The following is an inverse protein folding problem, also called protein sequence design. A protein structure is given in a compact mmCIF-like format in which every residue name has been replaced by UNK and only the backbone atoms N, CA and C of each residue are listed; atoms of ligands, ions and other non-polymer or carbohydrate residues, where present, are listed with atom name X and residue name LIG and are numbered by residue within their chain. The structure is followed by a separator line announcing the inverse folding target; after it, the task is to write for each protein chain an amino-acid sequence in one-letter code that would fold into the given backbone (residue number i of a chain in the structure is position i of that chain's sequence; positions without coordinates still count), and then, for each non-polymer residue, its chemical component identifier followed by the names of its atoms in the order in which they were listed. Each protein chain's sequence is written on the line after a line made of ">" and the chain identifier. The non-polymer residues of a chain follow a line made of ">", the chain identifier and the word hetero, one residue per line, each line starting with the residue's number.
data_IF_399953460155
#
_entry.id   IF_399953460155
#
_cell.length_a   1.000
_cell.length_b   1.000
_cell.length_c   1.000
_cell.angle_alpha   90.00
_cell.angle_beta   90.00
_cell.angle_gamma   90.00
#
_symmetry.space_group_name_H-M   'P 1'
#
loop_
_entity.id
_entity.type
_entity.pdbx_description
1 polymer ?
#
# COMPACT_ATOMS: atom_id res chain seq x y z
N UNK A 1 -13.62 -14.75 30.17
CA UNK A 1 -12.41 -14.07 28.90
C UNK A 1 -12.39 -13.05 27.61
N UNK A 2 -10.94 -11.96 28.05
CA UNK A 2 -10.83 -11.07 27.76
C UNK A 2 -10.30 -11.42 25.80
N UNK A 3 -11.29 -10.41 25.15
CA UNK A 3 -11.14 -10.42 23.66
C UNK A 3 -9.76 -9.80 23.45
N UNK A 4 -8.49 -10.38 23.08
CA UNK A 4 -7.71 -9.59 22.31
C UNK A 4 -8.15 -8.58 21.05
N UNK A 5 -7.98 -7.18 21.35
CA UNK A 5 -8.08 -6.05 20.54
C UNK A 5 -6.92 -6.15 19.59
N UNK A 6 -7.07 -6.34 18.26
CA UNK A 6 -6.64 -6.61 17.28
C UNK A 6 -5.49 -5.03 17.32
N UNK A 7 -4.87 -4.75 17.52
CA UNK A 7 -4.17 -3.29 17.28
C UNK A 7 -2.69 -2.77 16.55
N UNK A 8 -2.13 -4.03 15.54
CA UNK A 8 -1.62 -4.10 14.46
C UNK A 8 -1.74 -3.36 13.32
N UNK A 9 -0.83 -2.72 12.98
CA UNK A 9 -1.30 -2.13 11.49
C UNK A 9 0.45 -2.37 10.57
N UNK A 10 -0.37 -2.42 9.19
CA UNK A 10 0.64 -3.02 8.43
C UNK A 10 0.62 -2.11 7.61
N UNK A 11 2.06 -1.99 7.06
CA UNK A 11 2.25 -1.10 5.68
C UNK A 11 2.85 -1.90 5.20
N UNK A 12 1.84 -2.31 3.81
CA UNK A 12 2.65 -3.71 2.57
C UNK A 12 3.26 -2.83 1.62
N UNK A 13 4.55 -3.03 1.52
CA UNK A 13 5.11 -2.50 0.14
C UNK A 13 5.71 -3.48 -0.78
N UNK A 14 5.73 -3.25 -1.96
CA UNK A 14 6.46 -3.88 -2.93
C UNK A 14 5.61 -3.14 -4.55
N UNK A 15 6.12 -4.15 -5.41
CA UNK A 15 5.67 -3.48 -7.00
C UNK A 15 5.00 -3.91 -7.44
N UNK A 16 4.01 -3.28 -8.06
CA UNK A 16 2.48 -3.80 -8.51
C UNK A 16 2.43 -3.55 -9.64
N UNK A 17 3.63 -3.60 -10.88
CA UNK A 17 3.37 -3.52 -12.43
C UNK A 17 3.12 -4.89 -13.46
N UNK A 18 3.38 -5.88 -12.71
CA UNK A 18 3.04 -7.16 -13.19
C UNK A 18 2.13 -7.67 -12.58
N UNK A 19 1.39 -9.16 -13.19
CA UNK A 19 0.15 -9.69 -13.08
C UNK A 19 0.65 -10.24 -11.84
N UNK A 20 1.34 -10.83 -12.19
CA UNK A 20 2.11 -11.62 -10.84
C UNK A 20 1.95 -10.70 -9.48
N UNK A 21 2.32 -9.31 -9.78
CA UNK A 21 2.73 -8.66 -8.39
C UNK A 21 1.53 -8.62 -7.71
N UNK A 22 0.34 -8.51 -9.34
CA UNK A 22 -1.20 -8.45 -8.18
C UNK A 22 -1.65 -9.57 -7.16
N UNK A 23 -1.17 -10.89 -8.21
CA UNK A 23 -1.68 -12.27 -6.80
C UNK A 23 -1.07 -12.11 -5.87
N UNK A 24 0.46 -11.51 -5.14
CA UNK A 24 1.40 -11.62 -4.33
C UNK A 24 0.54 -10.71 -3.66
N UNK A 25 0.34 -9.80 -4.08
CA UNK A 25 -0.11 -8.46 -2.84
C UNK A 25 -1.42 -9.26 -2.58
N UNK A 26 -2.58 -9.81 -3.23
CA UNK A 26 -3.69 -10.48 -2.80
C UNK A 26 -3.53 -11.69 -2.33
N UNK A 27 -2.56 -12.05 -1.94
CA UNK A 27 -1.67 -13.12 -1.36
C UNK A 27 -1.91 -12.99 0.13
N UNK A 28 -0.89 -12.18 -0.08
CA UNK A 28 -0.04 -11.18 1.45
C UNK A 28 -1.33 -10.26 2.35
N UNK A 29 -2.47 -10.05 1.48
CA UNK A 29 -3.34 -9.31 2.04
C UNK A 29 -4.52 -10.21 2.55
N UNK A 30 -4.90 -11.70 1.92
CA UNK A 30 -5.34 -12.40 2.42
C UNK A 30 -4.84 -13.28 3.76
N UNK A 31 -3.51 -13.11 3.70
CA UNK A 31 -2.54 -13.86 4.72
C UNK A 31 -2.85 -13.19 5.75
N UNK A 32 -2.65 -11.68 5.86
CA UNK A 32 -2.53 -11.10 6.74
C UNK A 32 -4.11 -10.89 7.48
N UNK A 33 -4.80 -10.92 6.62
CA UNK A 33 -6.21 -10.90 7.31
C UNK A 33 -6.53 -11.61 8.33
N UNK A 34 -6.19 -13.30 8.06
CA UNK A 34 -6.11 -13.85 8.80
C UNK A 34 -5.38 -13.90 10.51
N UNK A 35 -4.54 -13.03 10.28
CA UNK A 35 -3.72 -13.08 11.46
C UNK A 35 -4.58 -11.85 12.67
N UNK A 36 -5.04 -12.48 13.57
CA UNK A 36 -5.82 -12.10 14.80
C UNK A 36 -5.52 -10.83 15.37
N UNK A 37 -3.86 -10.17 15.06
CA UNK A 37 -3.41 -9.11 15.90
C UNK A 37 -3.17 -8.02 14.86
N UNK A 38 -3.79 -8.41 14.02
CA UNK A 38 -3.53 -6.98 12.69
C UNK A 38 -5.23 -6.71 12.86
N UNK A 39 -5.15 -5.49 12.49
CA UNK A 39 -6.51 -4.24 12.98
C UNK A 39 -6.22 -3.78 11.07
N UNK A 40 -5.35 -3.61 10.64
CA UNK A 40 -5.21 -2.68 9.21
C UNK A 40 -4.40 -3.01 8.46
N UNK A 41 -4.34 -3.30 7.48
CA UNK A 41 -3.48 -3.51 6.24
C UNK A 41 -3.43 -1.76 5.20
N UNK A 42 -2.23 -1.02 5.24
CA UNK A 42 -2.48 -0.15 4.70
C UNK A 42 -1.22 -0.82 3.04
N UNK A 43 -1.77 -0.70 2.26
CA UNK A 43 -1.15 -0.91 0.75
C UNK A 43 -1.44 0.08 0.16
N UNK A 44 -0.12 1.04 -0.28
CA UNK A 44 -0.09 2.13 -0.80
C UNK A 44 -1.16 2.69 -2.00
N UNK A 45 -1.01 1.40 -2.90
CA UNK A 45 -2.08 1.39 -4.10
C UNK A 45 -3.82 1.08 -4.40
N UNK A 46 -3.72 1.15 -2.89
CA UNK A 46 -5.39 1.25 -3.01
C UNK A 46 -5.71 2.34 -2.37
N UNK A 47 -4.90 3.29 -2.06
CA UNK A 47 -5.27 4.72 -1.62
C UNK A 47 -4.32 6.07 -2.59
N UNK A 48 -4.80 5.51 -3.91
CA UNK A 48 -4.18 6.39 -5.09
C UNK A 48 -4.88 7.94 -4.63
N UNK A 49 -3.54 9.22 -5.39
CA UNK A 49 -4.30 10.21 -4.96
C UNK A 49 -4.88 10.46 -6.40
N UNK A 50 -5.47 11.13 -6.18
CA UNK A 50 -6.03 11.78 -7.48
C UNK A 50 -6.46 13.16 -7.89
N UNK A 51 -5.85 13.57 -8.31
CA UNK A 51 -5.54 15.30 -9.01
C UNK A 51 -6.49 15.54 -9.68
N UNK A 52 -7.94 16.04 -9.54
CA UNK A 52 -9.35 16.46 -10.35
C UNK A 52 -8.82 17.55 -11.26
N UNK A 53 -7.46 17.87 -11.34
CA UNK A 53 -7.30 18.86 -12.38
C UNK A 53 -6.30 18.41 -13.01
N UNK A 54 -5.89 16.96 -13.33
CA UNK A 54 -4.79 16.12 -14.21
C UNK A 54 -5.88 15.58 -15.22
N UNK A 55 -5.48 16.00 -16.58
CA UNK A 55 -5.85 15.80 -17.51
C UNK A 55 -5.72 14.54 -18.12
N UNK A 56 -4.16 14.49 -18.35
CA UNK A 56 -3.14 14.13 -19.00
C UNK A 56 -2.17 12.89 -18.00
N UNK A 57 -2.51 11.90 -17.08
CA UNK A 57 -1.90 11.95 -15.72
C UNK A 57 -0.56 11.23 -16.47
N UNK A 58 -0.86 10.34 -18.06
CA UNK A 58 0.03 9.23 -17.59
C UNK A 58 1.27 9.77 -19.07
N UNK A 59 0.81 11.19 -19.90
CA UNK A 59 1.79 11.32 -20.39
C UNK A 59 3.20 11.98 -20.25
N UNK A 60 4.20 10.58 -21.50
CA UNK A 60 5.59 11.11 -20.91
C UNK A 60 6.00 10.94 -19.51
N UNK A 61 4.86 9.54 -19.31
CA UNK A 61 5.35 9.44 -17.57
C UNK A 61 5.55 10.12 -15.74
N UNK A 62 5.31 11.17 -16.92
CA UNK A 62 4.78 12.52 -15.66
C UNK A 62 3.77 12.98 -15.24
N UNK A 63 3.95 12.46 -13.90
CA UNK A 63 2.78 13.06 -13.03
C UNK A 63 2.63 14.30 -12.39
N UNK A 64 1.77 15.41 -12.27
CA UNK A 64 0.99 16.40 -11.74
C UNK A 64 2.28 16.79 -10.77
N UNK A 65 2.48 18.06 -10.33
CA UNK A 65 3.59 18.28 -8.65
C UNK A 65 2.18 17.60 -7.45
N UNK A 66 1.43 18.32 -8.09
CA UNK A 66 -0.64 18.16 -6.87
C UNK A 66 0.00 16.25 -6.59
N UNK A 67 -0.24 15.59 -7.79
CA UNK A 67 -0.62 14.20 -7.63
C UNK A 67 0.86 13.79 -7.01
N UNK A 68 1.81 14.20 -7.30
CA UNK A 68 3.27 14.17 -6.68
C UNK A 68 3.22 13.66 -4.87
N UNK A 69 3.12 15.50 -4.51
CA UNK A 69 2.46 15.53 -3.29
C UNK A 69 1.76 14.78 -2.56
N UNK A 70 0.75 14.77 -2.81
CA UNK A 70 -0.41 14.02 -2.57
C UNK A 70 -0.38 12.55 -2.45
N UNK A 71 0.16 11.76 -3.58
CA UNK A 71 0.79 10.47 -3.23
C UNK A 71 1.81 10.09 -2.41
N UNK A 72 2.72 10.97 -2.22
CA UNK A 72 3.92 11.05 -1.34
C UNK A 72 3.52 10.93 0.31
N UNK A 73 2.52 12.30 0.40
CA UNK A 73 2.11 12.47 1.48
C UNK A 73 0.76 10.91 2.37
N UNK A 74 0.50 10.71 1.14
CA UNK A 74 -0.80 9.13 1.33
C UNK A 74 0.34 7.88 1.62
N UNK A 75 1.50 8.03 1.16
CA UNK A 75 2.66 6.79 1.93
C UNK A 75 3.19 7.14 2.82
N UNK A 76 3.69 8.39 3.38
CA UNK A 76 3.79 8.67 4.43
C UNK A 76 3.33 8.54 6.05
N UNK A 77 1.76 9.02 5.82
CA UNK A 77 0.73 9.12 6.57
C UNK A 77 0.85 6.97 7.01
N UNK A 78 0.58 6.11 5.69
CA UNK A 78 0.64 5.20 5.96
C UNK A 78 1.86 4.38 6.83
N UNK A 79 3.33 4.82 6.39
CA UNK A 79 4.06 4.31 7.16
C UNK A 79 4.70 4.94 8.61
N UNK A 80 4.35 6.67 8.92
CA UNK A 80 3.98 6.91 10.42
C UNK A 80 3.30 5.82 11.07
N UNK A 81 1.88 5.47 10.53
CA UNK A 81 0.59 4.82 11.25
C UNK A 81 1.22 3.39 11.20
N UNK A 82 2.03 2.68 10.77
CA UNK A 82 2.07 1.58 10.60
C UNK A 82 2.85 0.75 12.49
N UNK A 83 2.45 -0.01 12.57
CA UNK A 83 3.37 -0.73 13.87
C UNK A 83 4.63 -1.67 12.78
N UNK A 84 4.25 -2.22 11.70
CA UNK A 84 5.09 -3.22 11.11
C UNK A 84 5.47 -3.03 9.66
N UNK A 85 6.46 -3.04 9.03
CA UNK A 85 6.28 -3.02 7.42
C UNK A 85 6.30 -4.69 7.22
N UNK A 86 5.90 -4.96 6.06
CA UNK A 86 6.03 -5.81 5.11
C UNK A 86 5.95 -5.71 3.92
N UNK A 87 7.33 -6.09 3.01
CA UNK A 87 7.75 -5.97 1.99
C UNK A 87 8.31 -7.36 0.92
N UNK A 88 7.35 -6.99 -0.33
CA UNK A 88 7.60 -8.21 -0.74
C UNK A 88 8.36 -7.57 -2.12
N UNK A 89 9.51 -8.73 -2.30
CA UNK A 89 10.32 -8.31 -3.39
C UNK A 89 10.43 -9.93 -4.36
N UNK A 90 11.26 -9.87 -5.19
CA UNK A 90 11.63 -10.44 -5.96
C UNK A 90 13.01 -10.75 -6.02
N UNK A 91 13.62 -12.03 -5.70
CA UNK A 91 14.69 -12.81 -5.31
C UNK A 91 15.35 -12.99 -6.74
N UNK A 92 14.70 -12.90 -8.03
CA UNK A 92 15.15 -13.47 -9.20
C UNK A 92 15.57 -12.21 -10.43
N UNK A 93 16.06 -11.01 -9.53
CA UNK A 93 16.38 -9.94 -10.44
C UNK A 93 17.81 -10.07 -10.74
#
# INVERSE_FOLDING_TARGET
>A
MQKKIATGKIYLGGSFNREIDHERVERAKEILAKNPTIAKVHFPFDYDFVDPEEKNPEIGGQRSMTWRVGTFQNDLNGINSATCGVFLYDMDI
#
